data_IF_821229506320
#
_entry.id   IF_821229506320
#
_cell.length_a   1.000
_cell.length_b   1.000
_cell.length_c   1.000
_cell.angle_alpha   90.00
_cell.angle_beta   90.00
_cell.angle_gamma   90.00
#
_symmetry.space_group_name_H-M   'P 1'
#
loop_
_entity.id
_entity.type
_entity.pdbx_description
1 polymer ?
#
# COMPACT_ATOMS: atom_id res chain seq x y z
N UNK A 1 -4.45 -11.38 -2.36
CA UNK A 1 -4.78 -11.76 -0.51
C UNK A 1 -5.35 -11.08 0.07
N UNK A 2 -4.78 -9.65 0.66
CA UNK A 2 -5.50 -8.86 1.76
C UNK A 2 -6.97 -8.36 0.89
N UNK A 3 -6.78 -8.05 -0.55
CA UNK A 3 -8.19 -6.97 -1.20
C UNK A 3 -9.17 -8.54 -0.82
N UNK A 4 -9.14 -9.63 -0.96
CA UNK A 4 -9.52 -11.35 -0.93
C UNK A 4 -10.35 -11.27 0.13
N UNK A 5 -9.24 -11.11 1.44
CA UNK A 5 -9.55 -11.33 2.70
C UNK A 5 -10.65 -9.98 2.95
N UNK A 6 -10.50 -8.90 2.86
CA UNK A 6 -11.25 -7.81 3.42
C UNK A 6 -12.37 -7.93 2.71
N UNK A 7 -12.31 -7.70 0.97
CA UNK A 7 -13.75 -7.49 0.65
C UNK A 7 -14.79 -8.59 0.76
N UNK A 8 -14.37 -9.95 0.27
CA UNK A 8 -15.06 -11.15 -0.03
C UNK A 8 -15.10 -11.95 1.34
N UNK A 9 -14.32 -11.88 2.26
CA UNK A 9 -13.91 -12.69 3.56
C UNK A 9 -12.95 -13.84 3.00
N UNK A 10 -12.46 -14.10 1.92
CA UNK A 10 -11.54 -15.00 1.69
C UNK A 10 -10.71 -15.38 2.46
N UNK A 11 -10.05 -16.52 2.28
CA UNK A 11 -8.81 -17.30 3.14
C UNK A 11 -7.92 -16.82 1.90
N UNK A 12 -6.65 -16.69 2.49
CA UNK A 12 -5.15 -16.27 1.92
C UNK A 12 -5.08 -17.86 0.94
N UNK A 13 -5.42 -18.62 1.06
CA UNK A 13 -5.04 -19.80 0.16
C UNK A 13 -6.22 -20.04 -1.22
N UNK A 14 -6.70 -19.75 -0.18
CA UNK A 14 -8.26 -19.55 -1.53
C UNK A 14 -8.29 -18.58 -2.38
N UNK A 15 -7.94 -17.44 -1.99
CA UNK A 15 -7.51 -16.34 -3.32
C UNK A 15 -6.66 -16.51 -3.77
N UNK A 16 -5.40 -16.87 -3.79
CA UNK A 16 -3.81 -17.16 -4.15
C UNK A 16 -3.99 -18.68 -5.21
N UNK A 17 -4.87 -19.38 -4.92
CA UNK A 17 -5.24 -20.51 -5.89
C UNK A 17 -5.98 -20.72 -6.78
N UNK A 18 -7.01 -19.98 -6.41
CA UNK A 18 -7.96 -19.65 -7.32
C UNK A 18 -7.84 -18.66 -8.50
N UNK A 19 -7.46 -17.80 -7.55
CA UNK A 19 -6.57 -16.63 -8.73
C UNK A 19 -5.67 -17.42 -9.66
N UNK A 20 -4.57 -17.86 -9.04
CA UNK A 20 -3.51 -19.08 -10.16
C UNK A 20 -4.61 -19.40 -10.96
N UNK A 21 -4.87 -20.67 -10.78
CA UNK A 21 -5.88 -21.09 -11.39
C UNK A 21 -6.29 -20.34 -12.48
N UNK A 22 -7.40 -19.61 -12.32
CA UNK A 22 -8.16 -18.96 -13.54
C UNK A 22 -6.84 -17.90 -14.56
N UNK A 23 -5.90 -17.66 -13.64
CA UNK A 23 -4.41 -17.16 -14.92
C UNK A 23 -4.09 -18.38 -15.40
N UNK A 24 -3.81 -19.68 -14.92
CA UNK A 24 -3.21 -20.34 -15.72
C UNK A 24 -4.22 -20.92 -16.93
N UNK A 25 -5.24 -20.95 -16.87
CA UNK A 25 -6.27 -21.50 -17.63
C UNK A 25 -6.32 -20.51 -19.09
N UNK A 26 -6.56 -18.77 -18.88
CA UNK A 26 -6.77 -17.96 -19.82
C UNK A 26 -5.61 -17.95 -20.34
N UNK A 27 -3.87 -18.31 -19.45
CA UNK A 27 -3.13 -17.70 -20.29
C UNK A 27 -2.39 -19.27 -21.46
N UNK A 28 -3.42 -20.17 -20.85
CA UNK A 28 -3.01 -21.18 -21.95
C UNK A 28 -3.59 -20.92 -23.13
N UNK A 29 -5.04 -20.89 -22.93
CA UNK A 29 -5.97 -20.91 -23.94
C UNK A 29 -5.85 -19.72 -25.05
N UNK A 30 -5.01 -18.39 -24.54
CA UNK A 30 -5.40 -17.17 -25.05
C UNK A 30 -4.36 -17.00 -25.82
N UNK A 31 -2.79 -18.27 -25.19
CA UNK A 31 -1.41 -17.46 -25.96
C UNK A 31 -0.84 -15.53 -25.73
N UNK A 32 -0.04 -15.30 -25.93
CA UNK A 32 0.71 -14.11 -25.72
C UNK A 32 -0.47 -13.34 -26.09
N UNK A 33 -1.29 -13.19 -27.31
CA UNK A 33 -2.20 -12.59 -27.85
C UNK A 33 -3.56 -12.20 -27.15
N UNK A 34 -3.77 -13.24 -26.72
CA UNK A 34 -4.73 -13.65 -25.41
C UNK A 34 -4.81 -12.75 -24.07
N UNK A 35 -3.31 -12.43 -23.36
CA UNK A 35 -3.00 -12.27 -22.42
C UNK A 35 -2.76 -10.94 -23.01
N UNK A 36 -2.29 -10.26 -23.60
CA UNK A 36 -2.40 -8.81 -24.39
C UNK A 36 -3.35 -8.08 -24.17
N UNK A 37 -4.43 -9.02 -24.42
CA UNK A 37 -5.88 -7.84 -24.31
C UNK A 37 -6.91 -8.60 -22.68
N UNK A 38 -5.91 -9.14 -21.76
CA UNK A 38 -6.62 -9.58 -20.61
C UNK A 38 -5.73 -8.20 -19.89
N UNK A 39 -4.55 -8.18 -20.25
CA UNK A 39 -3.78 -7.64 -19.29
C UNK A 39 -4.16 -5.87 -19.81
N UNK A 40 -4.72 -5.35 -20.72
CA UNK A 40 -5.19 -4.01 -21.25
C UNK A 40 -6.31 -3.73 -20.39
N UNK A 41 -7.68 -4.65 -20.63
CA UNK A 41 -8.86 -4.84 -19.84
C UNK A 41 -8.87 -5.03 -18.40
N UNK A 42 -7.69 -5.74 -17.86
CA UNK A 42 -7.32 -5.46 -16.39
C UNK A 42 -6.98 -4.20 -16.31
N UNK A 43 -5.72 -3.62 -16.68
CA UNK A 43 -5.36 -2.00 -16.57
C UNK A 43 -6.18 -0.92 -16.73
N UNK A 44 -6.97 -1.60 -17.82
CA UNK A 44 -8.11 -0.25 -17.53
C UNK A 44 -9.10 -0.44 -16.62
N UNK A 45 -9.55 -1.21 -16.22
CA UNK A 45 -10.06 -1.51 -14.31
C UNK A 45 -9.71 -1.22 -13.36
N UNK A 46 -8.38 -1.30 -13.43
CA UNK A 46 -7.32 -1.06 -12.13
C UNK A 46 -7.18 0.86 -11.85
N UNK A 47 -7.00 1.09 -13.40
CA UNK A 47 -6.89 2.61 -13.63
C UNK A 47 -7.87 3.22 -13.19
N UNK A 48 -9.36 2.83 -13.67
CA UNK A 48 -10.77 3.29 -13.50
C UNK A 48 -11.11 3.32 -11.53
N UNK A 49 -10.61 1.90 -11.27
CA UNK A 49 -10.40 2.03 -10.05
C UNK A 49 -10.02 2.81 -9.09
N UNK A 50 -8.52 2.82 -9.16
CA UNK A 50 -7.73 3.96 -9.07
C UNK A 50 -7.97 4.83 -8.69
N UNK A 51 -8.13 5.92 -10.03
CA UNK A 51 -9.15 7.40 -10.02
C UNK A 51 -10.04 7.32 -8.93
N UNK A 52 -11.01 6.20 -9.22
CA UNK A 52 -12.32 6.67 -8.57
C UNK A 52 -12.34 6.43 -7.02
N UNK A 53 -11.07 5.85 -7.01
CA UNK A 53 -11.13 5.49 -5.36
C UNK A 53 -9.98 6.88 -4.99
N UNK A 54 -9.19 7.57 -5.65
CA UNK A 54 -8.83 8.83 -5.59
C UNK A 54 -9.74 9.83 -4.95
N UNK A 55 -10.61 9.70 -5.75
CA UNK A 55 -11.66 10.59 -6.10
C UNK A 55 -12.48 10.86 -4.54
N UNK A 56 -13.02 9.70 -4.58
CA UNK A 56 -13.32 9.27 -3.01
C UNK A 56 -12.99 9.67 -1.89
N UNK A 57 -11.39 9.42 -1.73
CA UNK A 57 -10.66 9.73 -0.85
C UNK A 57 -10.65 11.13 -0.70
N UNK A 58 -10.64 11.85 -1.62
CA UNK A 58 -10.17 13.98 -1.56
C UNK A 58 -12.03 14.06 -1.22
N UNK A 59 -12.81 13.15 -1.97
CA UNK A 59 -13.89 13.99 -0.92
C UNK A 59 -14.70 13.68 0.25
N UNK A 60 -13.68 13.15 1.39
CA UNK A 60 -13.53 12.55 2.33
C UNK A 60 -13.93 14.23 3.44
N UNK A 61 -14.96 14.21 4.57
CA UNK A 61 -14.78 15.46 5.51
C UNK A 61 -13.72 15.66 5.52
N UNK A 62 -12.80 15.39 6.26
CA UNK A 62 -11.53 15.44 7.14
C UNK A 62 -10.75 16.46 5.75
N UNK A 63 -10.63 15.78 3.95
CA UNK A 63 -9.78 16.55 3.21
C UNK A 63 -10.91 17.64 2.76
N UNK A 64 -11.94 17.35 2.83
CA UNK A 64 -12.56 18.30 2.22
C UNK A 64 -12.37 19.67 2.72
N UNK A 65 -12.26 19.68 4.56
CA UNK A 65 -11.80 20.76 5.70
C UNK A 65 -10.71 21.77 5.45
N UNK A 66 -9.79 20.42 4.89
CA UNK A 66 -8.55 21.41 4.82
C UNK A 66 -7.90 22.07 2.96
N UNK A 67 -9.65 22.01 2.46
CA UNK A 67 -9.77 22.23 0.85
C UNK A 67 -9.80 21.29 -0.28
N UNK A 68 -9.53 20.09 0.05
CA UNK A 68 -9.64 19.21 -1.04
C UNK A 68 -8.59 18.61 -1.39
N UNK A 69 -8.12 18.44 -2.26
CA UNK A 69 -6.69 18.23 -3.25
C UNK A 69 -5.92 19.63 -3.12
N UNK A 70 -6.28 20.49 -2.96
CA UNK A 70 -5.18 21.60 -2.91
C UNK A 70 -4.98 21.71 -1.27
N UNK A 71 -5.02 21.51 -0.81
CA UNK A 71 -5.46 21.56 0.61
C UNK A 71 -4.38 19.93 1.19
N UNK A 72 -4.20 19.12 0.52
CA UNK A 72 -3.44 18.13 0.94
C UNK A 72 -2.04 18.51 0.36
N UNK A 73 -1.58 19.17 -0.54
CA UNK A 73 -0.38 19.63 -1.05
C UNK A 73 0.18 20.83 -1.05
N UNK A 74 -0.55 21.68 -0.07
CA UNK A 74 -0.80 22.89 0.60
C UNK A 74 0.28 23.44 2.02
N UNK A 75 1.15 24.31 2.03
CA UNK A 75 2.16 24.35 2.89
C UNK A 75 1.64 24.49 4.93
N UNK A 76 -0.08 24.57 4.77
CA UNK A 76 -1.34 24.29 5.59
C UNK A 76 -1.50 22.62 5.87
N UNK A 77 -1.37 21.87 5.28
CA UNK A 77 -1.77 20.72 5.31
C UNK A 77 -0.90 20.02 6.70
N UNK A 78 -1.82 19.33 7.32
CA UNK A 78 -1.77 18.89 8.61
C UNK A 78 -0.07 17.13 8.49
N UNK A 79 -0.06 17.11 6.73
CA UNK A 79 1.03 16.09 6.65
C UNK A 79 2.01 16.86 5.53
N UNK A 80 2.06 18.35 5.58
CA UNK A 80 2.99 19.24 4.89
C UNK A 80 4.56 18.48 5.04
N UNK A 81 5.21 17.92 6.51
CA UNK A 81 6.47 17.38 6.80
C UNK A 81 6.69 16.40 6.14
N UNK A 82 5.96 15.69 5.68
CA UNK A 82 5.66 14.30 4.41
C UNK A 82 5.93 14.59 3.41
N UNK A 83 5.79 16.25 2.90
CA UNK A 83 5.23 16.22 1.34
C UNK A 83 7.47 16.66 0.95
N UNK A 84 8.05 16.61 1.73
CA UNK A 84 9.66 16.36 1.05
C UNK A 84 9.55 16.04 0.11
N UNK A 85 10.43 16.32 -0.61
CA UNK A 85 11.11 15.92 -1.59
C UNK A 85 12.18 15.05 -1.55
N UNK A 86 13.15 15.31 -0.69
CA UNK A 86 14.59 14.99 0.01
C UNK A 86 13.80 14.42 1.12
N UNK A 87 15.04 13.35 1.67
CA UNK A 87 14.69 13.07 2.80
C UNK A 87 15.98 14.34 3.43
N UNK A 88 15.77 14.52 4.81
CA UNK A 88 16.64 15.31 5.90
C UNK A 88 17.85 14.18 5.99
N UNK A 89 18.86 15.06 4.87
CA UNK A 89 20.25 14.43 4.79
C UNK A 89 20.97 14.05 6.21
N UNK A 90 20.83 15.31 7.07
CA UNK A 90 21.69 14.86 8.88
C UNK A 90 21.05 13.65 9.74
N UNK A 91 19.95 13.16 8.84
CA UNK A 91 19.48 11.55 9.71
C UNK A 91 20.15 10.85 8.89
N UNK A 92 21.10 10.14 8.77
CA UNK A 92 21.82 9.00 7.94
C UNK A 92 20.85 7.82 8.21
N UNK A 93 20.20 7.15 9.52
CA UNK A 93 19.04 6.21 9.79
C UNK A 93 17.69 6.31 8.67
N UNK A 94 17.41 8.05 7.96
CA UNK A 94 16.36 7.63 7.00
C UNK A 94 16.87 7.36 5.75
N UNK A 95 17.62 8.60 5.97
CA UNK A 95 18.31 9.08 4.03
C UNK A 95 18.86 7.15 3.55
N UNK A 96 20.15 6.95 3.91
CA UNK A 96 20.61 5.71 4.04
C UNK A 96 19.78 4.32 3.54
N UNK A 97 19.02 3.78 4.27
CA UNK A 97 17.99 3.21 3.43
C UNK A 97 16.40 3.68 2.80
N UNK A 98 16.21 5.11 2.77
CA UNK A 98 15.34 5.45 1.68
C UNK A 98 15.88 5.26 0.24
N UNK A 99 17.58 6.11 0.44
CA UNK A 99 18.08 6.55 -1.33
C UNK A 99 18.99 5.51 -1.33
N UNK A 100 19.75 5.41 -0.40
CA UNK A 100 21.48 4.64 -0.94
C UNK A 100 21.09 2.81 -1.06
N UNK A 101 20.00 2.09 0.14
CA UNK A 101 19.96 0.88 -0.03
C UNK A 101 19.04 0.11 -1.50
N UNK A 102 18.28 1.13 -2.25
CA UNK A 102 17.82 1.12 -3.34
C UNK A 102 18.09 1.39 -4.63
N UNK A 103 19.41 2.47 -4.45
CA UNK A 103 20.36 2.64 -5.36
C UNK A 103 21.26 1.66 -5.47
N UNK A 104 22.07 1.35 -4.32
CA UNK A 104 23.23 0.70 -4.22
C UNK A 104 23.00 -1.24 -4.25
N UNK A 105 21.75 -1.62 -3.08
CA UNK A 105 21.56 -2.63 -3.19
C UNK A 105 20.16 -2.75 -4.43
N UNK A 106 19.28 -2.43 -4.04
CA UNK A 106 17.77 -3.34 -4.70
C UNK A 106 18.19 -2.99 -6.46
N UNK A 107 18.72 -2.15 -7.04
CA UNK A 107 19.16 -1.97 -8.51
C UNK A 107 19.73 -3.30 -9.06
N UNK A 108 20.93 -3.74 -8.68
CA UNK A 108 21.46 -4.85 -9.17
C UNK A 108 20.57 -5.66 -8.25
N UNK A 109 19.95 -6.04 -7.51
CA UNK A 109 19.54 -7.10 -6.82
C UNK A 109 17.98 -7.12 -7.23
N UNK A 110 17.21 -6.13 -7.75
CA UNK A 110 16.21 -6.73 -8.24
C UNK A 110 16.15 -7.50 -9.92
N UNK A 111 15.89 -8.93 -9.26
CA UNK A 111 15.35 -9.55 -10.07
C UNK A 111 14.18 -9.70 -10.42
N UNK A 112 13.06 -8.73 -10.54
CA UNK A 112 11.45 -8.53 -10.88
C UNK A 112 11.80 -8.62 -12.25
N UNK A 113 10.64 -9.92 -12.55
CA UNK A 113 10.10 -9.64 -14.07
C UNK A 113 10.28 -8.41 -14.84
N UNK A 114 10.59 -7.94 -15.62
CA UNK A 114 9.85 -6.55 -16.48
C UNK A 114 10.86 -5.13 -15.40
N UNK A 115 11.07 -5.48 -14.53
CA UNK A 115 12.40 -4.18 -13.89
C UNK A 115 13.62 -4.53 -13.51
N UNK A 116 14.32 -5.90 -14.38
CA UNK A 116 15.73 -5.68 -14.50
C UNK A 116 16.22 -4.52 -15.48
N UNK A 117 17.80 -4.16 -14.95
CA UNK A 117 18.36 -3.33 -15.78
C UNK A 117 18.52 -2.98 -16.95
N UNK A 118 18.29 -4.21 -17.97
CA UNK A 118 17.52 -4.52 -18.83
C UNK A 118 16.64 -4.33 -19.86
N UNK A 119 15.72 -4.70 -19.00
CA UNK A 119 14.06 -4.60 -19.33
C UNK A 119 14.49 -6.29 -19.71
N UNK A 120 13.26 -7.05 -18.63
CA UNK A 120 13.40 -8.55 -18.45
C UNK A 120 12.88 -9.23 -19.79
N UNK A 121 12.60 -10.36 -19.83
CA UNK A 121 12.30 -11.14 -20.67
C UNK A 121 11.04 -11.01 -21.12
N UNK A 122 9.88 -10.72 -20.32
CA UNK A 122 8.51 -9.83 -20.76
C UNK A 122 8.01 -8.92 -21.07
N UNK A 123 8.97 -7.91 -21.30
CA UNK A 123 9.24 -6.49 -21.62
C UNK A 123 9.63 -6.88 -23.53
N UNK A 124 11.48 -7.57 -23.24
CA UNK A 124 11.40 -8.17 -25.07
C UNK A 124 10.62 -8.77 -25.88
N UNK A 125 10.00 -9.83 -25.08
CA UNK A 125 8.93 -10.36 -25.80
C UNK A 125 7.88 -9.53 -26.52
N UNK A 126 7.67 -8.69 -25.81
CA UNK A 126 6.85 -7.61 -26.36
C UNK A 126 7.09 -6.39 -27.14
N UNK A 127 8.73 -6.43 -26.71
CA UNK A 127 9.13 -5.41 -28.25
C UNK A 127 9.44 -6.32 -29.61
N UNK A 128 10.02 -7.55 -29.55
CA UNK A 128 10.00 -8.53 -30.65
C UNK A 128 8.36 -9.12 -31.13
N UNK A 129 7.57 -9.00 -30.39
CA UNK A 129 6.23 -9.01 -30.88
C UNK A 129 5.57 -8.22 -31.69
N UNK A 130 5.97 -7.16 -31.62
CA UNK A 130 5.96 -5.32 -32.35
C UNK A 130 6.15 -6.10 -33.50
N UNK A 131 5.22 -4.89 -33.94
CA UNK A 131 5.37 -5.11 -35.81
C UNK A 131 6.36 -4.72 -36.46
N UNK A 132 6.81 -3.64 -35.97
CA UNK A 132 8.19 -2.97 -36.04
C UNK A 132 8.86 -2.43 -35.41
N UNK A 133 10.19 -2.04 -35.75
CA UNK A 133 11.24 -1.15 -34.81
C UNK A 133 10.34 0.16 -34.16
N UNK A 134 9.61 0.74 -34.81
CA UNK A 134 9.06 2.50 -34.07
C UNK A 134 7.41 2.05 -33.59
N UNK A 135 7.10 0.79 -33.37
CA UNK A 135 6.10 0.21 -32.80
C UNK A 135 6.89 -0.20 -31.16
N UNK A 136 7.42 -0.69 -31.40
CA UNK A 136 8.19 -1.40 -30.35
C UNK A 136 8.76 -0.03 -29.42
N UNK A 137 9.31 0.74 -29.76
CA UNK A 137 10.26 1.86 -29.54
C UNK A 137 8.79 2.83 -28.74
N UNK A 138 7.77 2.99 -29.81
CA UNK A 138 6.54 3.49 -29.02
C UNK A 138 5.81 3.03 -28.24
N UNK A 139 5.38 1.67 -27.80
CA UNK A 139 5.10 0.77 -26.88
C UNK A 139 5.61 0.96 -25.92
N UNK A 140 6.79 0.73 -25.65
CA UNK A 140 7.75 1.10 -24.75
C UNK A 140 7.87 2.06 -23.62
N UNK A 141 8.09 3.17 -24.71
CA UNK A 141 7.78 4.86 -24.09
C UNK A 141 6.72 4.92 -23.47
N UNK A 142 5.05 4.40 -24.52
CA UNK A 142 4.01 4.68 -23.70
C UNK A 142 3.84 3.82 -22.35
N UNK A 143 4.55 2.51 -21.97
CA UNK A 143 4.36 1.75 -20.87
C UNK A 143 5.03 2.20 -20.07
N UNK A 144 6.32 3.14 -20.29
CA UNK A 144 6.86 3.93 -19.60
C UNK A 144 6.36 5.12 -18.69
N UNK A 145 5.55 5.78 -19.64
CA UNK A 145 4.63 6.81 -19.20
C UNK A 145 3.64 5.89 -18.13
N UNK A 146 2.65 5.44 -18.67
CA UNK A 146 1.06 5.20 -18.20
C UNK A 146 1.94 4.04 -16.82
N UNK A 147 2.91 3.50 -16.93
CA UNK A 147 3.32 2.40 -15.71
C UNK A 147 4.14 3.06 -14.99
N UNK A 148 4.81 4.32 -14.85
CA UNK A 148 5.73 4.80 -13.79
C UNK A 148 5.09 6.36 -13.41
N UNK A 149 4.61 7.26 -14.66
CA UNK A 149 4.29 8.62 -14.44
C UNK A 149 2.74 8.94 -14.35
N UNK A 150 2.06 8.18 -14.66
CA UNK A 150 -0.06 7.67 -14.29
C UNK A 150 -0.45 7.46 -13.79
N UNK A 151 0.28 6.14 -13.58
CA UNK A 151 -0.59 4.78 -12.89
C UNK A 151 -0.55 4.90 -11.36
N UNK A 152 0.72 5.41 -11.01
CA UNK A 152 1.12 5.83 -9.34
C UNK A 152 0.62 6.95 -8.36
N UNK A 153 0.13 7.84 -9.37
CA UNK A 153 -0.83 9.00 -8.79
C UNK A 153 -1.92 9.13 -8.16
N UNK A 154 -2.78 8.04 -8.74
CA UNK A 154 -3.94 8.02 -7.94
C UNK A 154 -3.78 7.46 -6.60
N UNK A 155 -3.05 6.30 -6.30
CA UNK A 155 -2.91 6.05 -5.40
C UNK A 155 -1.53 6.61 -4.48
N UNK A 156 -1.12 7.67 -4.90
CA UNK A 156 -0.32 8.32 -3.74
C UNK A 156 -1.32 9.18 -3.02
N UNK A 157 -2.65 9.97 -3.72
CA UNK A 157 -3.10 10.96 -3.62
C UNK A 157 -3.74 10.26 -2.23
N UNK A 158 -4.63 8.70 -2.64
CA UNK A 158 -5.21 8.11 -1.79
C UNK A 158 -4.75 8.07 -0.59
N UNK A 159 -3.26 7.50 -0.83
CA UNK A 159 -2.13 7.18 0.44
C UNK A 159 -2.26 8.77 1.49
N UNK A 160 -1.97 9.83 0.73
CA UNK A 160 -1.64 11.37 1.25
C UNK A 160 -3.06 11.42 1.80
N UNK A 161 -4.09 11.29 1.57
CA UNK A 161 -5.73 11.13 2.08
C UNK A 161 -5.90 10.74 3.12
N UNK A 162 -5.74 9.40 2.64
CA UNK A 162 -5.53 8.40 4.43
C UNK A 162 -4.83 9.02 5.82
N UNK A 163 -3.49 9.58 5.50
CA UNK A 163 -2.65 10.60 6.18
C UNK A 163 -3.89 11.56 7.26
N UNK A 164 -4.81 12.16 6.55
CA UNK A 164 -5.66 13.30 7.05
C UNK A 164 -6.63 13.13 7.73
N UNK A 165 -7.42 11.78 7.04
CA UNK A 165 -7.96 11.01 7.50
C UNK A 165 -8.07 10.04 8.60
N UNK A 166 -6.88 9.41 8.76
CA UNK A 166 -6.44 8.45 9.73
C UNK A 166 -5.29 9.12 10.01
N UNK A 167 -5.22 10.18 11.15
CA UNK A 167 -3.92 10.74 11.45
C UNK A 167 -3.56 9.40 12.64
N UNK A 168 -1.69 10.30 12.28
CA UNK A 168 -1.26 9.24 12.95
C UNK A 168 -1.24 9.84 14.69
N UNK A 169 -0.69 8.72 15.16
CA UNK A 169 -1.09 9.14 16.95
C UNK A 169 0.28 9.97 17.04
N UNK A 170 0.43 11.24 18.16
CA UNK A 170 1.40 11.57 18.77
C UNK A 170 2.31 10.77 19.24
N UNK A 171 3.83 11.43 19.26
CA UNK A 171 4.59 10.50 19.73
C UNK A 171 4.09 10.03 21.78
N UNK A 172 4.27 11.05 21.83
CA UNK A 172 3.47 10.97 23.56
C UNK A 172 2.32 9.78 23.71
N UNK A 173 1.29 9.80 23.16
CA UNK A 173 0.34 8.72 22.98
C UNK A 173 1.33 7.62 22.53
N UNK A 174 1.64 7.44 21.79
CA UNK A 174 2.63 6.21 21.67
C UNK A 174 3.12 5.71 22.45
N UNK A 175 4.05 6.44 22.99
CA UNK A 175 4.63 6.19 23.83
C UNK A 175 4.42 5.76 25.43
N UNK A 176 3.44 6.47 25.38
CA UNK A 176 2.43 5.66 26.68
C UNK A 176 1.48 4.86 26.70
N UNK A 177 1.33 4.56 25.20
CA UNK A 177 0.38 2.96 25.48
C UNK A 177 1.82 2.10 25.42
N UNK A 178 2.89 2.47 25.23
CA UNK A 178 4.45 1.14 25.29
C UNK A 178 4.31 1.33 26.11
N UNK A 179 4.30 2.14 27.48
CA UNK A 179 4.35 2.30 28.78
C UNK A 179 3.50 1.43 29.39
N UNK A 180 2.06 1.55 28.80
CA UNK A 180 1.33 0.71 29.58
C UNK A 180 1.08 -0.79 29.42
N UNK A 181 1.66 -1.05 28.09
CA UNK A 181 1.70 -2.44 27.49
C UNK A 181 3.17 -3.04 28.23
N UNK A 182 4.47 -2.50 28.40
CA UNK A 182 5.44 -2.97 29.25
C UNK A 182 5.37 -3.12 31.07
N UNK A 183 4.08 -2.59 31.40
CA UNK A 183 3.71 -2.63 33.00
C UNK A 183 3.88 -4.40 33.52
N UNK A 184 3.81 -4.11 34.41
CA UNK A 184 3.90 -5.65 35.12
C UNK A 184 2.66 -6.58 34.92
N UNK A 185 1.51 -5.25 35.22
CA UNK A 185 0.02 -5.71 35.54
C UNK A 185 -0.50 -5.99 33.99
N UNK A 186 0.05 -6.00 32.81
CA UNK A 186 -0.56 -6.10 31.50
C UNK A 186 0.09 -6.41 30.61
N UNK A 187 1.74 -6.64 30.70
CA UNK A 187 2.71 -7.19 29.89
C UNK A 187 1.94 -8.76 29.30
N UNK A 188 1.59 -10.09 30.11
CA UNK A 188 1.19 -10.98 29.90
C UNK A 188 0.13 -10.85 29.16
N UNK A 189 -0.78 -9.98 29.57
CA UNK A 189 -2.43 -9.83 28.37
C UNK A 189 -1.78 -9.51 26.92
N UNK A 190 -0.76 -8.10 27.08
CA UNK A 190 -0.98 -7.80 26.02
C UNK A 190 -0.26 -8.48 24.75
N UNK A 191 0.73 -9.55 25.41
CA UNK A 191 1.58 -10.57 24.49
C UNK A 191 0.40 -11.56 23.91
N UNK A 192 -0.45 -12.11 24.62
CA UNK A 192 -1.67 -12.87 25.11
C UNK A 192 -2.74 -12.03 23.49
N UNK A 193 -2.96 -11.09 24.06
CA UNK A 193 -4.11 -10.21 23.04
C UNK A 193 -3.44 -10.07 21.86
N UNK A 194 -1.97 -9.56 21.26
CA UNK A 194 -1.29 -8.97 20.40
C UNK A 194 -1.38 -10.41 19.39
N UNK A 195 -1.57 -11.97 19.98
CA UNK A 195 -1.17 -13.24 19.40
C UNK A 195 -2.65 -13.52 18.88
N UNK A 196 -3.59 -13.41 20.05
CA UNK A 196 -4.84 -13.93 19.75
C UNK A 196 -5.93 -12.87 20.34
N UNK A 197 -6.29 -11.85 19.22
CA UNK A 197 -7.18 -10.49 19.59
C UNK A 197 -8.11 -11.07 20.12
N UNK A 198 -9.08 -12.30 20.22
CA UNK A 198 -10.38 -12.43 20.27
C UNK A 198 -10.26 -13.64 21.95
N UNK A 199 -8.99 -13.53 22.78
CA UNK A 199 -8.75 -14.24 23.86
C UNK A 199 -9.83 -14.01 24.74
N UNK A 200 -10.50 -15.13 25.10
CA UNK A 200 -11.23 -15.33 25.92
C UNK A 200 -11.17 -15.23 27.59
N UNK A 201 -9.78 -15.09 27.79
CA UNK A 201 -9.13 -15.76 29.01
C UNK A 201 -9.10 -14.57 29.44
N UNK A 202 -8.80 -13.34 28.85
CA UNK A 202 -8.96 -11.78 29.12
C UNK A 202 -10.27 -11.01 29.04
N UNK A 203 -10.97 -10.62 30.01
CA UNK A 203 -11.86 -10.03 29.89
C UNK A 203 -12.28 -9.02 29.07
N UNK A 204 -13.85 -8.87 28.52
CA UNK A 204 -13.30 -7.88 26.97
C UNK A 204 -13.32 -6.66 27.64
N UNK A 205 -13.93 -5.88 27.95
CA UNK A 205 -12.86 -3.94 28.56
C UNK A 205 -11.50 -4.41 28.96
N UNK A 206 -10.78 -5.16 29.11
CA UNK A 206 -9.62 -5.22 28.79
C UNK A 206 -8.53 -5.22 27.61
N UNK A 207 -9.44 -6.43 26.84
CA UNK A 207 -9.00 -7.04 25.61
C UNK A 207 -8.98 -5.86 24.86
N UNK A 208 -10.45 -4.96 24.74
CA UNK A 208 -10.81 -3.30 24.20
C UNK A 208 -9.72 -2.54 24.55
N UNK A 209 -9.06 -2.15 25.56
CA UNK A 209 -8.32 -1.73 26.20
C UNK A 209 -6.60 -2.07 25.61
N UNK A 210 -6.66 -3.40 25.58
CA UNK A 210 -5.17 -3.72 25.38
C UNK A 210 -5.45 -3.34 23.87
N UNK A 211 -6.15 -4.09 22.79
CA UNK A 211 -6.19 -3.57 21.11
C UNK A 211 -5.70 -2.19 21.48
N UNK A 212 -6.38 -1.33 21.83
CA UNK A 212 -6.51 0.03 21.51
C UNK A 212 -4.90 0.61 22.13
N UNK A 213 -4.41 0.31 22.82
CA UNK A 213 -3.12 0.57 23.32
C UNK A 213 -2.00 0.12 22.06
N UNK A 214 -2.22 -1.44 21.31
CA UNK A 214 -1.21 -1.91 21.05
C UNK A 214 -1.51 -0.88 19.68
N UNK A 215 -2.57 -0.88 19.00
CA UNK A 215 -3.26 -0.10 17.81
C UNK A 215 -2.40 1.66 18.13
N UNK A 216 -2.35 2.25 19.31
CA UNK A 216 -1.58 3.34 19.27
C UNK A 216 -0.32 3.25 19.78
N UNK A 217 0.21 2.35 20.24
CA UNK A 217 2.02 1.81 20.25
C UNK A 217 2.78 1.90 18.97
N UNK A 218 1.49 1.43 17.72
CA UNK A 218 1.83 1.32 16.46
C UNK A 218 1.93 3.07 15.47
N UNK A 219 0.97 3.47 16.49
CA UNK A 219 0.59 5.15 15.97
C UNK A 219 -0.83 4.84 14.93
N UNK A 220 -1.95 4.07 14.61
CA UNK A 220 -2.79 3.38 14.31
C UNK A 220 -4.34 3.53 15.00
N UNK A 221 -4.23 4.27 16.03
CA UNK A 221 -5.42 4.50 17.30
C UNK A 221 -6.80 5.12 16.63
N UNK A 222 -6.43 6.02 15.52
CA UNK A 222 -7.09 6.55 14.72
C UNK A 222 -7.95 5.64 14.09
N UNK A 223 -7.45 4.71 13.29
CA UNK A 223 -8.05 3.00 12.25
C UNK A 223 -8.83 2.51 13.17
N UNK A 224 -8.26 1.96 14.35
CA UNK A 224 -8.66 1.22 15.54
C UNK A 224 -9.97 1.77 16.31
N UNK A 225 -10.24 3.00 16.15
CA UNK A 225 -11.23 4.04 16.49
C UNK A 225 -12.33 3.66 15.30
N UNK A 226 -12.32 3.73 14.62
CA UNK A 226 -13.34 4.19 13.18
C UNK A 226 -13.48 2.62 12.89
N UNK A 227 -12.67 1.58 13.16
CA UNK A 227 -12.66 0.31 12.76
C UNK A 227 -12.35 -0.95 13.92
N UNK A 228 -13.45 -0.66 14.66
CA UNK A 228 -12.86 -1.60 16.51
C UNK A 228 -12.71 -2.92 16.27
N UNK A 229 -13.43 -3.63 15.29
CA UNK A 229 -12.89 -5.39 14.80
C UNK A 229 -12.27 -5.42 13.22
N UNK A 230 -11.46 -4.58 13.08
CA UNK A 230 -9.63 -4.80 12.90
C UNK A 230 -8.97 -4.60 13.77
N UNK A 231 -8.13 -5.97 13.53
CA UNK A 231 -7.09 -6.02 14.39
C UNK A 231 -5.60 -5.78 13.75
N UNK A 232 -4.98 -5.41 14.49
CA UNK A 232 -3.72 -4.42 13.94
C UNK A 232 -2.60 -5.82 13.58
#
# INVERSE_FOLDING_TARGET
IKIGSVMLGLSPMTTVVGASIFVVVYAAIGGLKGVIWADFFQYSIAMFGAVYAAYVAVQQPEVQAIGGLAGLIGENSPIADKLSWFPDFSKPEQWLPLLFIPLAVQWWAAWYPGAEPGGGGYVAQRMLAAKDEKNAIGATLLFNFLHYAMRPWPWIIVALASLVVFQIDDPAVRDDAKAALSSPEWKEKAELVAKDPNAESVPQAEREQLLTWLAQSDGVGSIREDFPNVHP
#
